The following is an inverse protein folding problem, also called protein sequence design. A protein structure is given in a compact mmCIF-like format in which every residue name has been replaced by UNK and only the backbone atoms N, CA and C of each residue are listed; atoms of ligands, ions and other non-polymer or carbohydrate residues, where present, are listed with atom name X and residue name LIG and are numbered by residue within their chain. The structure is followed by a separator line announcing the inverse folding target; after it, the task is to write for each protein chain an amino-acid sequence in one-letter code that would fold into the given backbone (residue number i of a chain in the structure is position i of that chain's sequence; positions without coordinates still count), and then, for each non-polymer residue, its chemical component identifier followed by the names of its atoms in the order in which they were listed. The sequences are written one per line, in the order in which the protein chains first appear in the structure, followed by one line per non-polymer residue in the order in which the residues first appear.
data_IF_590561552153
#
_entry.id   IF_590561552153
#
_cell.length_a   1.000
_cell.length_b   1.000
_cell.length_c   1.000
_cell.angle_alpha   90.00
_cell.angle_beta   90.00
_cell.angle_gamma   90.00
#
_symmetry.space_group_name_H-M   'P 1'
#
loop_
_entity.id
_entity.type
_entity.pdbx_description
1 polymer ?
#
# COMPACT_ATOMS: atom_id res chain seq x y z
N UNK A 1 -11.30 13.19 22.82
CA UNK A 1 -9.99 12.59 22.43
C UNK A 1 -10.33 11.25 22.03
N UNK A 2 -10.10 11.04 20.72
CA UNK A 2 -9.94 9.52 19.96
C UNK A 2 -9.41 8.32 21.17
N UNK A 3 -9.69 7.50 21.14
CA UNK A 3 -9.30 6.54 21.40
C UNK A 3 -8.57 5.86 20.09
N UNK A 4 -7.38 6.07 19.89
CA UNK A 4 -6.68 5.10 18.83
C UNK A 4 -6.84 3.83 19.57
N UNK A 5 -8.16 2.88 19.19
CA UNK A 5 -8.03 1.81 19.44
C UNK A 5 -6.50 0.85 19.04
N UNK A 6 -5.61 1.03 19.79
CA UNK A 6 -4.57 -0.16 19.29
C UNK A 6 -4.97 -1.23 18.81
N UNK A 7 -4.69 -1.48 17.33
CA UNK A 7 -5.28 -2.25 16.70
C UNK A 7 -4.50 -3.54 17.40
N UNK A 8 -4.74 -4.63 17.88
CA UNK A 8 -3.94 -5.71 18.26
C UNK A 8 -3.38 -6.80 17.38
N UNK A 9 -2.25 -6.26 16.70
CA UNK A 9 -1.53 -6.85 15.40
C UNK A 9 -1.28 -8.34 15.93
N UNK A 10 -1.47 -9.37 15.24
CA UNK A 10 -1.00 -10.33 15.15
C UNK A 10 0.43 -10.87 14.46
N UNK A 11 0.52 -12.01 14.48
CA UNK A 11 1.87 -12.57 13.60
C UNK A 11 1.63 -13.11 12.31
N UNK A 12 0.18 -13.01 12.02
CA UNK A 12 -0.68 -13.59 10.90
C UNK A 12 -0.63 -12.44 10.05
N UNK A 13 -1.24 -11.26 10.72
CA UNK A 13 -1.05 -10.29 10.49
C UNK A 13 -0.11 -9.54 9.57
N UNK A 14 0.98 -9.61 10.22
CA UNK A 14 2.53 -8.92 10.18
C UNK A 14 2.76 -9.56 8.47
N UNK A 15 2.55 -11.13 8.90
CA UNK A 15 3.18 -11.79 7.35
C UNK A 15 2.10 -11.49 6.40
N UNK A 16 1.08 -11.12 6.40
CA UNK A 16 -0.03 -10.69 5.26
C UNK A 16 0.87 -9.51 4.87
N UNK A 17 0.90 -8.48 5.73
CA UNK A 17 1.65 -6.88 5.49
C UNK A 17 3.03 -7.03 4.84
N UNK A 18 3.51 -7.86 5.82
CA UNK A 18 5.12 -7.92 4.54
C UNK A 18 5.05 -8.80 3.37
N UNK A 19 3.95 -9.53 3.14
CA UNK A 19 4.07 -10.18 1.90
C UNK A 19 3.70 -9.05 0.45
N UNK A 20 2.73 -8.35 1.08
CA UNK A 20 1.96 -7.14 0.75
C UNK A 20 2.32 -5.70 0.13
N UNK A 21 3.97 -5.77 1.45
CA UNK A 21 4.15 -4.62 1.39
C UNK A 21 4.59 -3.85 -0.09
N UNK A 22 5.56 -3.91 -1.09
CA UNK A 22 5.86 -3.91 -1.85
C UNK A 22 4.88 -3.24 -2.92
N UNK A 23 3.91 -4.07 -2.89
CA UNK A 23 2.75 -3.45 -3.46
C UNK A 23 1.65 -2.57 -2.89
N UNK A 24 1.36 -2.57 -1.64
CA UNK A 24 1.27 -1.34 -0.76
C UNK A 24 1.95 0.36 -1.04
N UNK A 25 3.14 -0.15 -0.79
CA UNK A 25 4.30 1.03 -1.59
C UNK A 25 4.14 1.72 -2.13
N UNK A 26 4.50 0.69 -3.26
CA UNK A 26 3.81 0.99 -4.89
C UNK A 26 2.69 1.83 -4.86
N UNK A 27 1.24 1.45 -4.62
CA UNK A 27 0.27 1.98 -4.57
C UNK A 27 0.14 3.31 -3.97
N UNK A 28 0.63 3.29 -2.74
CA UNK A 28 0.24 4.89 -2.21
C UNK A 28 1.72 5.74 -2.75
N UNK A 29 2.77 4.67 -3.15
CA UNK A 29 3.69 6.10 -4.32
C UNK A 29 2.86 6.68 -5.32
N UNK A 30 2.24 5.87 -6.31
CA UNK A 30 1.48 6.73 -7.33
C UNK A 30 0.32 7.60 -7.02
N UNK A 31 -0.63 6.95 -5.83
CA UNK A 31 -1.67 8.31 -4.94
C UNK A 31 -0.85 9.20 -4.94
N UNK A 32 0.20 9.75 -4.32
CA UNK A 32 1.14 11.01 -4.06
C UNK A 32 1.84 11.09 -5.49
N UNK A 33 1.99 10.49 -6.33
CA UNK A 33 2.74 11.17 -7.42
C UNK A 33 1.71 12.56 -7.56
N UNK A 34 1.80 13.97 -7.88
CA UNK A 34 1.73 14.88 -8.92
C UNK A 34 0.78 14.31 -10.01
N UNK A 35 -0.74 14.64 -10.18
CA UNK A 35 -0.84 14.92 -11.50
C UNK A 35 -0.23 15.37 -12.54
N UNK A 36 0.67 14.78 -13.10
CA UNK A 36 1.41 15.08 -14.32
C UNK A 36 1.00 16.44 -14.75
N UNK A 37 1.68 17.44 -14.48
CA UNK A 37 1.27 18.84 -15.32
C UNK A 37 1.03 18.68 -16.86
N UNK A 38 -0.31 18.09 -17.21
CA UNK A 38 -0.73 17.79 -18.85
C UNK A 38 0.13 18.98 -19.40
N UNK A 39 1.13 18.60 -20.04
CA UNK A 39 2.23 19.55 -21.11
C UNK A 39 1.52 20.00 -22.09
N UNK A 40 1.31 21.73 -21.60
CA UNK A 40 0.23 21.98 -22.74
C UNK A 40 -0.04 21.82 -24.37
N UNK A 41 0.93 21.32 -24.83
CA UNK A 41 1.20 20.59 -25.85
C UNK A 41 0.14 19.72 -26.56
N UNK A 42 0.08 18.89 -26.10
CA UNK A 42 -1.21 18.13 -26.58
C UNK A 42 -2.65 18.60 -26.15
N UNK A 43 -3.07 19.74 -27.16
CA UNK A 43 -4.02 20.77 -27.05
C UNK A 43 -5.19 20.17 -27.58
N UNK A 44 -5.58 18.37 -28.35
CA UNK A 44 -6.54 17.87 -28.51
C UNK A 44 -6.95 16.90 -27.26
N UNK A 45 -6.22 16.52 -26.41
CA UNK A 45 -6.85 15.31 -25.72
C UNK A 45 -6.95 16.88 -24.03
N UNK A 46 -6.30 17.52 -23.82
CA UNK A 46 -6.37 18.84 -23.26
C UNK A 46 -7.93 19.49 -22.96
N UNK A 47 -8.36 19.78 -23.94
CA UNK A 47 -9.81 20.48 -24.41
C UNK A 47 -10.57 19.16 -24.29
N UNK A 48 -10.51 18.13 -24.46
CA UNK A 48 -11.64 17.60 -24.15
C UNK A 48 -11.73 17.10 -22.67
N UNK A 49 -10.89 16.82 -22.06
CA UNK A 49 -10.65 16.47 -20.99
C UNK A 49 -11.40 17.61 -19.48
N UNK A 50 -10.90 18.77 -20.33
CA UNK A 50 -11.52 20.39 -19.48
C UNK A 50 -13.05 20.27 -19.66
N UNK A 51 -13.34 20.08 -21.07
CA UNK A 51 -14.59 19.73 -21.61
C UNK A 51 -15.66 18.96 -20.74
N UNK A 52 -15.01 17.50 -20.95
CA UNK A 52 -15.58 16.41 -20.22
C UNK A 52 -15.53 16.67 -18.50
N UNK A 53 -14.74 16.93 -17.77
CA UNK A 53 -14.36 17.15 -16.32
C UNK A 53 -15.37 17.83 -16.01
N UNK A 54 -15.47 18.82 -16.50
CA UNK A 54 -16.90 19.94 -16.39
C UNK A 54 -18.42 19.72 -16.83
N UNK A 55 -18.18 19.33 -17.93
CA UNK A 55 -19.86 18.43 -18.36
C UNK A 55 -20.23 17.44 -17.61
N UNK A 56 -19.26 16.96 -17.09
CA UNK A 56 -19.97 15.43 -16.26
C UNK A 56 -19.72 15.99 -14.85
N UNK A 57 -19.55 16.66 -14.52
CA UNK A 57 -19.33 17.13 -12.74
C UNK A 57 -21.05 17.73 -12.98
N UNK A 58 -21.90 16.75 -12.58
CA UNK A 58 -23.35 17.00 -11.93
C UNK A 58 -23.21 18.82 -11.47
N UNK A 59 -23.87 19.78 -11.90
CA UNK A 59 -24.02 20.82 -11.43
C UNK A 59 -25.03 20.80 -10.21
N UNK A 60 -24.57 20.79 -9.27
CA UNK A 60 -25.56 21.06 -7.62
C UNK A 60 -26.60 21.80 -7.73
N UNK A 61 -27.93 20.83 -8.69
CA UNK A 61 -29.31 21.04 -8.52
C UNK A 61 -29.65 20.31 -7.81
N UNK A 62 -29.78 20.54 -6.33
CA UNK A 62 -30.69 20.53 -5.43
C UNK A 62 -31.13 18.77 -5.45
N UNK A 63 -30.61 17.67 -6.00
CA UNK A 63 -31.15 16.49 -6.14
C UNK A 63 -29.82 15.84 -5.89
N UNK A 64 -29.09 14.89 -4.54
CA UNK A 64 -28.92 13.84 -4.14
C UNK A 64 -29.11 12.76 -5.05
N UNK A 65 -29.65 12.78 -6.07
CA UNK A 65 -30.51 11.40 -6.40
C UNK A 65 -29.86 10.91 -8.22
N UNK A 66 -28.56 11.66 -8.05
CA UNK A 66 -27.80 11.65 -9.30
C UNK A 66 -26.91 10.22 -9.18
N UNK A 67 -27.08 8.85 -10.04
CA UNK A 67 -26.37 8.20 -9.42
C UNK A 67 -25.25 7.74 -9.86
N UNK A 68 -24.53 8.72 -11.32
CA UNK A 68 -23.39 9.60 -11.69
C UNK A 68 -22.55 9.68 -10.32
N UNK A 69 -23.02 10.76 -9.79
CA UNK A 69 -22.31 11.90 -8.75
C UNK A 69 -21.88 10.90 -7.20
N UNK A 70 -23.05 10.20 -7.11
CA UNK A 70 -23.02 9.00 -5.90
C UNK A 70 -21.47 8.02 -6.41
N UNK A 71 -22.00 7.19 -7.56
CA UNK A 71 -20.59 6.54 -7.88
C UNK A 71 -19.50 7.22 -7.92
N UNK A 72 -18.87 8.27 -8.77
CA UNK A 72 -18.20 8.91 -8.13
C UNK A 72 -17.61 9.20 -6.91
N UNK A 73 -18.46 9.53 -5.93
CA UNK A 73 -17.93 9.71 -4.54
C UNK A 73 -17.42 8.43 -3.81
N UNK A 74 -18.66 7.29 -4.03
CA UNK A 74 -17.98 6.35 -3.62
C UNK A 74 -17.21 5.47 -4.22
N UNK A 75 -16.59 5.98 -5.25
CA UNK A 75 -14.93 5.44 -5.63
C UNK A 75 -13.92 6.58 -5.00
N UNK A 76 -14.32 7.41 -4.96
CA UNK A 76 -13.32 8.49 -4.41
C UNK A 76 -13.06 7.98 -2.66
N UNK A 77 -14.28 7.67 -2.42
CA UNK A 77 -14.38 7.49 -1.00
C UNK A 77 -13.78 5.97 -0.42
N UNK A 78 -13.58 5.17 -1.34
CA UNK A 78 -13.08 3.98 -1.02
C UNK A 78 -11.40 3.44 -1.61
N UNK A 79 -11.26 4.73 -2.64
CA UNK A 79 -10.42 5.18 -2.79
C UNK A 79 -9.23 5.70 -1.47
N UNK A 80 -9.34 6.29 -1.35
CA UNK A 80 -8.71 7.61 0.19
C UNK A 80 -8.96 6.59 1.53
N UNK A 81 -10.19 5.78 1.68
CA UNK A 81 -10.08 4.76 2.51
C UNK A 81 -9.02 3.52 2.59
N UNK A 82 -8.78 2.89 1.34
CA UNK A 82 -7.60 2.00 0.32
C UNK A 82 -6.18 2.48 1.14
N UNK A 83 -6.33 3.73 0.87
CA UNK A 83 -4.66 4.55 0.95
C UNK A 83 -4.30 4.56 2.25
N UNK A 84 -5.18 5.46 3.16
CA UNK A 84 -5.06 5.13 4.40
C UNK A 84 -4.80 4.05 4.97
N UNK A 85 -5.87 2.91 5.20
CA UNK A 85 -5.33 1.35 5.28
C UNK A 85 -3.80 0.78 4.92
N UNK A 86 -3.43 0.88 3.63
CA UNK A 86 -2.36 0.88 3.27
C UNK A 86 -1.17 1.48 4.04
N UNK A 87 -1.70 2.77 4.40
CA UNK A 87 -0.59 3.59 5.23
C UNK A 87 -0.37 2.94 6.36
N UNK A 88 -1.05 2.87 7.41
CA UNK A 88 -1.31 2.51 8.55
C UNK A 88 -0.47 1.30 8.74
N UNK A 89 -0.69 0.44 7.83
CA UNK A 89 -0.04 -1.19 7.75
C UNK A 89 1.22 -1.06 7.67
N UNK A 90 1.87 -0.23 6.51
CA UNK A 90 2.90 -0.10 5.73
C UNK A 90 3.59 0.59 7.49
N UNK A 91 3.33 1.71 7.85
CA UNK A 91 3.81 2.49 9.32
C UNK A 91 4.13 1.47 10.62
N UNK A 92 3.02 0.19 10.62
CA UNK A 92 3.05 -0.66 11.49
C UNK A 92 3.92 -1.30 11.65
N UNK A 93 4.38 -2.10 10.11
CA UNK A 93 5.37 -2.50 9.89
C UNK A 93 6.64 -1.59 9.83
N UNK A 94 6.74 -0.69 9.42
CA UNK A 94 8.16 0.16 9.56
C UNK A 94 8.53 0.24 11.09
N UNK A 95 7.70 0.35 12.11
CA UNK A 95 7.84 1.02 13.15
C UNK A 95 8.58 -0.70 13.95
N UNK A 96 8.63 -1.78 13.68
CA UNK A 96 9.23 -3.18 13.83
C UNK A 96 10.16 -3.19 13.05
N UNK A 97 10.59 -2.90 11.87
CA UNK A 97 12.03 -3.50 11.46
C UNK A 97 13.30 -3.02 12.47
N UNK A 98 13.12 -2.18 13.07
CA UNK A 98 14.48 -2.24 13.91
C UNK A 98 14.54 -3.07 15.45
N UNK A 99 13.70 -3.92 15.53
CA UNK A 99 13.38 -4.96 16.78
C UNK A 99 14.33 -6.43 15.85
N UNK A 100 14.31 -6.06 14.53
CA UNK A 100 14.83 -7.43 13.87
C UNK A 100 16.40 -7.24 13.91
N UNK A 101 17.15 -8.23 14.34
CA UNK A 101 18.57 -8.72 14.49
C UNK A 101 18.86 -10.06 13.89
N UNK A 102 20.12 -9.38 13.42
CA UNK A 102 20.96 -10.09 12.87
C UNK A 102 21.17 -10.61 11.30
N UNK A 103 22.19 -10.77 10.56
CA UNK A 103 22.25 -10.52 9.36
C UNK A 103 21.53 -11.21 8.56
N UNK A 104 21.20 -12.91 8.91
CA UNK A 104 20.67 -13.14 7.73
C UNK A 104 19.18 -12.86 8.03
N UNK A 105 17.93 -12.28 9.38
CA UNK A 105 16.97 -12.07 9.72
C UNK A 105 17.03 -10.70 8.91
N UNK A 106 17.86 -9.72 8.64
CA UNK A 106 17.94 -8.45 8.68
C UNK A 106 17.77 -8.77 6.55
N UNK A 107 18.15 -9.32 5.74
CA UNK A 107 18.46 -9.69 4.62
C UNK A 107 17.29 -10.43 4.13
N UNK A 108 17.00 -11.01 5.10
CA UNK A 108 15.52 -12.13 4.79
C UNK A 108 14.19 -11.22 4.70
N UNK A 109 14.40 -10.55 5.50
CA UNK A 109 13.45 -9.11 5.63
C UNK A 109 13.61 -8.17 4.59
N UNK A 110 14.36 -7.48 4.03
CA UNK A 110 15.01 -7.01 3.18
C UNK A 110 14.57 -7.29 1.80
N UNK A 111 14.70 -8.33 1.60
CA UNK A 111 14.10 -9.56 0.22
C UNK A 111 12.39 -9.53 0.45
N UNK A 112 11.90 -10.06 1.38
CA UNK A 112 10.48 -10.09 1.73
C UNK A 112 9.56 -8.72 1.62
N UNK A 113 10.06 -8.01 1.81
CA UNK A 113 9.75 -6.03 1.61
C UNK A 113 9.84 -5.85 0.42
N UNK A 114 10.80 -6.49 -0.02
CA UNK A 114 10.91 -6.11 -1.97
C UNK A 114 10.19 -6.87 -2.74
N UNK A 115 9.36 -7.99 -2.10
CA UNK A 115 8.57 -8.51 -2.81
C UNK A 115 8.93 -10.13 -3.29
N UNK A 116 10.11 -10.77 -3.08
CA UNK A 116 10.86 -11.55 -3.32
C UNK A 116 10.07 -12.88 -2.70
N UNK A 117 9.95 -14.02 -3.30
CA UNK A 117 9.38 -15.21 -2.50
C UNK A 117 10.19 -15.86 -1.64
N UNK A 118 10.11 -17.20 -1.01
CA UNK A 118 11.07 -17.57 -0.18
C UNK A 118 11.59 -18.51 -0.63
N UNK A 119 11.68 -18.95 -1.92
CA UNK A 119 12.25 -19.59 -2.88
C UNK A 119 13.53 -18.87 -3.52
N UNK A 120 13.28 -17.45 -3.86
CA UNK A 120 14.00 -16.71 -4.73
C UNK A 120 15.12 -16.21 -3.37
N UNK A 121 14.88 -15.99 -2.16
CA UNK A 121 15.53 -15.93 -1.50
C UNK A 121 16.79 -16.84 -0.93
N UNK A 122 16.49 -17.49 -0.82
CA UNK A 122 17.14 -19.07 -0.23
C UNK A 122 17.87 -19.34 -1.70
N UNK A 123 17.38 -19.09 -2.94
CA UNK A 123 18.59 -19.30 -4.51
C UNK A 123 19.57 -18.34 -4.09
N UNK A 124 18.97 -16.66 -3.70
CA UNK A 124 19.71 -15.63 -3.27
C UNK A 124 20.83 -16.38 -2.37
N UNK A 125 20.89 -16.35 -1.20
CA UNK A 125 21.55 -16.72 -0.28
C UNK A 125 22.08 -18.33 0.03
N UNK A 126 21.98 -18.94 -1.06
CA UNK A 126 22.40 -20.38 -1.02
C UNK A 126 21.79 -21.53 0.47
N UNK A 127 20.48 -20.83 0.54
CA UNK A 127 19.99 -21.71 1.71
C UNK A 127 18.54 -22.30 1.55
N UNK A 128 18.71 -23.44 1.86
CA UNK A 128 16.95 -24.21 1.80
C UNK A 128 16.09 -23.43 1.94
N UNK A 129 14.67 -23.48 1.50
CA UNK A 129 13.22 -22.86 1.32
C UNK A 129 13.15 -23.26 3.15
N UNK A 130 13.39 -24.16 3.21
CA UNK A 130 12.76 -24.99 4.71
C UNK A 130 13.24 -23.88 5.81
N UNK A 131 14.67 -23.46 5.47
CA UNK A 131 15.63 -22.36 6.00
C UNK A 131 15.25 -21.19 6.24
N UNK A 132 15.01 -20.63 5.14
CA UNK A 132 14.22 -19.13 4.88
C UNK A 132 13.35 -19.20 5.76
N UNK A 133 12.15 -20.29 5.70
CA UNK A 133 11.01 -19.97 6.47
C UNK A 133 11.01 -20.49 7.78
N UNK A 134 11.94 -20.94 8.29
CA UNK A 134 12.61 -20.74 9.41
C UNK A 134 12.77 -19.08 10.13
N UNK A 135 13.71 -18.37 9.36
CA UNK A 135 13.89 -17.07 8.96
C UNK A 135 13.16 -16.17 9.37
N UNK A 136 12.48 -16.46 8.56
CA UNK A 136 10.98 -15.68 8.69
C UNK A 136 10.01 -15.67 9.74
N UNK A 137 9.88 -16.76 10.05
CA UNK A 137 9.05 -17.03 11.24
C UNK A 137 9.80 -16.26 12.93
N UNK A 138 11.29 -16.60 12.55
CA UNK A 138 11.71 -15.69 13.83
C UNK A 138 11.82 -13.95 13.86
N UNK A 139 12.08 -13.58 12.72
CA UNK A 139 11.98 -12.31 12.16
C UNK A 139 10.01 -11.93 12.79
N UNK A 140 9.57 -12.32 12.74
CA UNK A 140 7.90 -12.07 12.91
C UNK A 140 7.73 -12.26 14.13
N UNK A 141 8.88 -13.71 15.13
CA UNK A 141 8.65 -13.33 16.49
C UNK A 141 9.44 -11.88 17.07
N UNK A 142 10.45 -11.83 16.26
CA UNK A 142 11.26 -10.32 16.39
C UNK A 142 10.21 -9.07 16.51
N UNK A 143 9.74 -8.94 15.87
CA UNK A 143 8.85 -8.16 15.54
C UNK A 143 7.39 -8.12 16.28
N UNK A 144 7.00 -8.76 16.58
CA UNK A 144 5.69 -9.15 17.66
C UNK A 144 6.06 -8.60 19.15
N UNK A 145 7.68 -8.33 19.30
CA UNK A 145 7.95 -8.31 20.80
C UNK A 145 7.87 -6.26 21.58
#
# INVERSE_FOLDING_TARGET
MGKQGQIKVTKEDLLQWIKNYHWMVATIEEARKPVAKVDNNSYIGAKIAKYGIEATLPRISGSNSDPVFTEVHRRLYLYNKRIEDFESKVTEVQKRIPYVNGDREVEVLHRLLDGYSIRAIGQHMRLSSTTIFRIRNNILSQMMK
#
